data_IF_213381649384
#
_entry.id   IF_213381649384
#
_cell.length_a   1.000
_cell.length_b   1.000
_cell.length_c   1.000
_cell.angle_alpha   90.00
_cell.angle_beta   90.00
_cell.angle_gamma   90.00
#
_symmetry.space_group_name_H-M   'P 1'
#
loop_
_entity.id
_entity.type
_entity.pdbx_description
1 polymer ?
#
# COMPACT_ATOMS: atom_id res chain seq x y z
N UNK A 1 14.00 18.92 -21.80
CA UNK A 1 12.70 17.67 -22.27
C UNK A 1 11.54 17.88 -21.66
N UNK A 2 10.56 18.35 -22.90
CA UNK A 2 8.83 18.55 -21.79
C UNK A 2 7.86 17.45 -21.22
N UNK A 3 6.73 17.75 -20.60
CA UNK A 3 6.38 16.85 -20.55
C UNK A 3 5.22 16.62 -21.92
N UNK A 4 5.74 17.40 -22.63
CA UNK A 4 4.46 17.21 -24.02
C UNK A 4 4.50 15.63 -24.61
N UNK A 5 5.07 14.59 -24.72
CA UNK A 5 5.25 13.39 -24.94
C UNK A 5 4.25 12.30 -24.00
N UNK A 6 4.56 12.75 -22.55
CA UNK A 6 3.72 12.10 -21.62
C UNK A 6 1.59 12.57 -22.26
N UNK A 7 1.80 14.23 -22.05
CA UNK A 7 0.63 14.64 -22.03
C UNK A 7 0.10 13.97 -23.31
N UNK A 8 0.58 13.97 -24.63
CA UNK A 8 0.29 13.48 -25.87
C UNK A 8 -0.26 12.06 -25.59
N UNK A 9 0.78 10.92 -25.04
CA UNK A 9 0.33 9.75 -24.61
C UNK A 9 -0.79 9.80 -24.31
N UNK A 10 -1.42 10.55 -22.81
CA UNK A 10 -2.09 10.68 -22.20
C UNK A 10 -3.46 10.74 -22.84
N UNK A 11 -3.34 12.08 -23.12
CA UNK A 11 -4.86 12.49 -24.31
C UNK A 11 -5.14 11.55 -25.07
N UNK A 12 -4.06 10.80 -25.82
CA UNK A 12 -4.28 9.28 -27.09
C UNK A 12 -4.88 8.36 -25.86
N UNK A 13 -4.93 7.89 -25.26
CA UNK A 13 -5.26 7.08 -23.76
C UNK A 13 -4.56 5.96 -23.93
N UNK A 14 -2.99 5.76 -24.28
CA UNK A 14 -1.73 4.92 -24.28
C UNK A 14 -1.67 4.67 -23.16
N UNK A 15 -1.88 4.27 -22.22
CA UNK A 15 -1.48 3.90 -20.75
C UNK A 15 0.04 3.26 -20.98
N UNK A 16 0.24 2.20 -21.48
CA UNK A 16 1.79 1.95 -21.57
C UNK A 16 2.49 3.34 -22.05
N UNK A 17 2.37 3.80 -23.02
CA UNK A 17 3.18 4.92 -23.85
C UNK A 17 3.91 5.42 -22.81
N UNK A 18 2.59 5.79 -21.82
CA UNK A 18 2.24 7.20 -20.91
C UNK A 18 3.12 6.96 -19.35
N UNK A 19 2.93 5.80 -18.96
CA UNK A 19 3.66 5.05 -17.84
C UNK A 19 5.13 4.61 -18.61
N UNK A 20 5.57 4.91 -19.53
CA UNK A 20 6.68 4.08 -20.12
C UNK A 20 7.74 5.60 -20.43
N UNK A 21 7.05 7.08 -20.45
CA UNK A 21 7.62 8.47 -20.46
C UNK A 21 7.82 8.94 -19.19
N UNK A 22 6.59 8.30 -18.11
CA UNK A 22 6.67 8.20 -16.76
C UNK A 22 8.41 8.05 -16.43
N UNK A 23 8.44 6.59 -16.66
CA UNK A 23 9.48 6.35 -16.10
C UNK A 23 10.85 6.38 -16.54
N UNK A 24 11.02 6.80 -18.05
CA UNK A 24 12.26 7.72 -18.42
C UNK A 24 12.27 9.05 -17.56
N UNK A 25 11.32 9.52 -17.46
CA UNK A 25 11.21 10.70 -17.10
C UNK A 25 11.64 10.86 -15.09
N UNK A 26 11.12 9.91 -14.44
CA UNK A 26 11.51 9.24 -13.19
C UNK A 26 13.47 9.22 -13.24
N UNK A 27 13.59 8.02 -14.30
CA UNK A 27 15.35 7.87 -14.81
C UNK A 27 15.95 8.88 -14.90
N UNK A 28 15.68 9.63 -15.42
CA UNK A 28 16.35 11.00 -15.83
C UNK A 28 16.21 11.65 -14.47
N UNK A 29 15.37 11.88 -13.71
CA UNK A 29 15.25 12.87 -12.50
C UNK A 29 16.27 13.28 -11.14
N UNK A 30 17.35 11.90 -11.24
CA UNK A 30 18.05 12.15 -9.76
C UNK A 30 16.80 12.02 -8.80
N UNK A 31 17.63 12.24 -7.41
CA UNK A 31 16.88 12.05 -6.38
C UNK A 31 15.76 13.35 -6.11
N UNK A 32 15.08 13.92 -7.04
CA UNK A 32 13.90 14.65 -6.96
C UNK A 32 12.37 14.32 -8.01
N UNK A 33 13.33 13.19 -8.70
CA UNK A 33 12.57 12.18 -9.44
C UNK A 33 11.02 12.23 -9.11
N UNK A 34 10.69 11.65 -8.01
CA UNK A 34 9.42 11.29 -7.24
C UNK A 34 8.51 12.25 -7.06
N UNK A 35 8.84 12.95 -6.41
CA UNK A 35 8.20 14.14 -6.22
C UNK A 35 8.03 15.16 -7.42
N UNK A 36 8.53 15.62 -8.76
CA UNK A 36 8.54 15.82 -9.67
C UNK A 36 7.28 15.23 -10.30
N UNK A 37 7.51 14.00 -10.85
CA UNK A 37 6.64 12.80 -11.34
C UNK A 37 5.07 13.13 -10.59
N UNK A 38 5.01 12.69 -9.51
CA UNK A 38 3.73 13.29 -9.10
C UNK A 38 3.26 14.54 -9.01
N UNK A 39 3.96 15.67 -9.17
CA UNK A 39 3.44 16.78 -9.40
C UNK A 39 2.84 16.86 -10.51
N UNK A 40 3.34 15.79 -11.85
CA UNK A 40 2.63 16.40 -13.25
C UNK A 40 1.63 15.61 -13.45
N UNK A 41 1.78 14.29 -12.62
CA UNK A 41 0.65 13.39 -12.87
C UNK A 41 -0.78 14.11 -12.04
N UNK A 42 -0.73 15.37 -10.87
CA UNK A 42 -1.80 15.66 -10.42
C UNK A 42 -2.06 16.95 -11.02
N UNK A 43 -1.11 17.90 -11.67
CA UNK A 43 -1.21 18.51 -12.21
C UNK A 43 -1.99 18.31 -13.37
N UNK A 44 -1.69 17.62 -14.35
CA UNK A 44 -2.40 16.43 -15.26
C UNK A 44 -3.74 16.35 -15.46
N UNK A 45 -4.22 15.35 -13.62
CA UNK A 45 -5.94 14.95 -13.54
C UNK A 45 -6.51 16.44 -13.38
N UNK A 46 -6.08 17.33 -12.78
CA UNK A 46 -6.60 18.80 -12.35
C UNK A 46 -6.89 19.46 -13.25
N UNK A 47 -5.80 19.33 -14.42
CA UNK A 47 -6.16 20.72 -15.49
C UNK A 47 -7.54 19.64 -16.56
N UNK A 48 -7.56 18.01 -16.52
CA UNK A 48 -8.50 17.38 -17.02
C UNK A 48 -9.81 17.41 -15.67
N UNK A 49 -9.62 17.89 -15.14
CA UNK A 49 -11.10 17.50 -14.13
C UNK A 49 -11.30 16.50 -13.75
N UNK A 50 -10.27 15.23 -13.50
CA UNK A 50 -10.60 14.07 -13.05
C UNK A 50 -10.64 13.46 -13.93
N UNK A 51 -11.25 13.30 -15.22
CA UNK A 51 -11.46 12.56 -16.33
C UNK A 51 -10.99 11.57 -17.02
N UNK A 52 -9.54 11.96 -16.38
CA UNK A 52 -8.04 10.91 -16.47
C UNK A 52 -7.85 9.83 -15.68
N UNK A 53 -8.84 9.92 -15.03
CA UNK A 53 -8.60 8.66 -13.31
C UNK A 53 -8.27 7.37 -14.00
N UNK A 54 -9.16 6.91 -14.79
CA UNK A 54 -9.50 5.99 -15.77
C UNK A 54 -8.18 5.66 -16.52
N UNK A 55 -7.41 6.59 -16.77
CA UNK A 55 -6.19 6.61 -17.46
C UNK A 55 -5.33 6.17 -16.59
N UNK A 56 -4.80 6.78 -15.08
CA UNK A 56 -4.30 6.49 -13.97
C UNK A 56 -4.15 4.71 -13.74
N UNK A 57 -5.08 4.51 -13.97
CA UNK A 57 -5.40 2.92 -13.75
C UNK A 57 -5.54 1.98 -14.13
N UNK A 58 -5.49 2.61 -15.86
CA UNK A 58 -4.58 1.45 -16.60
C UNK A 58 -3.46 1.51 -16.84
N UNK A 59 -2.47 2.67 -16.41
CA UNK A 59 -1.54 2.77 -16.34
C UNK A 59 -0.57 1.74 -15.32
N UNK A 60 -1.20 1.64 -14.14
CA UNK A 60 -0.68 1.41 -13.16
C UNK A 60 -1.08 -0.71 -13.44
N UNK A 61 -1.81 -1.29 -14.32
CA UNK A 61 -2.05 -2.21 -14.34
C UNK A 61 -1.04 -2.54 -15.67
N UNK A 62 -0.52 -1.53 -16.42
CA UNK A 62 0.50 -1.86 -17.12
C UNK A 62 1.75 -1.97 -16.95
N UNK A 63 2.02 -1.53 -15.84
CA UNK A 63 3.23 -1.58 -15.02
C UNK A 63 3.29 -2.44 -13.45
N UNK A 64 2.13 -3.37 -13.38
CA UNK A 64 2.08 -3.83 -12.05
C UNK A 64 3.23 -4.92 -11.44
N UNK A 65 3.73 -5.38 -12.80
CA UNK A 65 4.77 -6.16 -12.83
C UNK A 65 6.05 -6.13 -12.82
N UNK A 66 6.03 -4.64 -12.65
CA UNK A 66 7.32 -3.69 -12.87
C UNK A 66 7.98 -3.47 -11.23
N UNK A 67 8.66 -4.57 -10.89
CA UNK A 67 8.99 -4.73 -9.14
C UNK A 67 10.44 -3.54 -9.25
N UNK A 68 11.13 -3.14 -10.50
CA UNK A 68 12.29 -2.53 -10.46
C UNK A 68 11.58 -1.18 -10.53
N UNK A 69 10.79 -0.27 -10.65
CA UNK A 69 10.08 0.63 -10.66
C UNK A 69 9.33 0.92 -9.89
N UNK A 70 9.44 2.18 -8.96
CA UNK A 70 8.79 3.25 -8.35
C UNK A 70 7.36 3.82 -9.17
N UNK A 71 6.90 3.26 -10.59
CA UNK A 71 6.10 4.11 -11.26
C UNK A 71 4.48 3.78 -10.50
N UNK A 72 4.28 2.22 -10.28
CA UNK A 72 3.49 1.83 -9.79
C UNK A 72 2.61 2.34 -8.55
N UNK A 73 4.14 2.60 -7.50
CA UNK A 73 3.54 3.12 -6.05
C UNK A 73 3.41 4.83 -6.65
N UNK A 74 4.25 5.34 -7.15
CA UNK A 74 3.76 6.39 -7.78
C UNK A 74 2.99 6.97 -8.08
N UNK A 75 2.09 5.93 -9.01
CA UNK A 75 0.34 5.98 -9.86
C UNK A 75 -0.58 6.30 -8.37
N UNK A 76 0.01 5.37 -7.89
CA UNK A 76 -1.13 4.94 -6.51
C UNK A 76 -1.02 6.17 -5.55
N UNK A 77 0.18 6.69 -5.26
CA UNK A 77 0.22 7.90 -4.49
C UNK A 77 -0.61 9.32 -5.13
N UNK A 78 -0.71 9.17 -6.28
CA UNK A 78 -1.46 9.99 -7.43
C UNK A 78 -3.42 10.21 -6.95
N UNK A 79 -3.07 8.72 -7.17
CA UNK A 79 -4.75 8.41 -7.34
C UNK A 79 -4.83 8.74 -5.78
N UNK A 80 -4.31 8.03 -4.81
CA UNK A 80 -4.85 8.55 -2.75
C UNK A 80 -4.69 9.99 -2.97
N UNK A 81 -3.92 11.13 -3.71
CA UNK A 81 -4.38 12.37 -3.46
C UNK A 81 -5.63 12.65 -4.26
N UNK A 82 -5.78 12.44 -4.96
CA UNK A 82 -6.47 12.89 -5.85
C UNK A 82 -8.06 12.44 -5.33
N UNK A 83 -8.22 11.41 -4.87
CA UNK A 83 -8.94 10.89 -4.20
C UNK A 83 -10.08 11.91 -2.84
N UNK A 84 -8.84 12.17 -2.24
CA UNK A 84 -8.89 13.07 -0.84
C UNK A 84 -9.56 14.45 -1.45
N UNK A 85 -9.65 14.57 -2.66
CA UNK A 85 -9.88 16.04 -2.93
C UNK A 85 -11.79 16.02 -2.80
N UNK A 86 -12.41 14.70 -3.12
CA UNK A 86 -13.88 14.43 -2.64
C UNK A 86 -15.01 14.79 -3.66
N UNK A 87 -14.42 15.56 -4.34
CA UNK A 87 -15.63 16.40 -5.75
C UNK A 87 -15.48 14.96 -7.12
N UNK A 88 -15.06 14.10 -7.08
CA UNK A 88 -15.31 13.32 -7.77
C UNK A 88 -14.95 11.60 -7.46
N UNK A 89 -15.56 10.38 -8.00
CA UNK A 89 -15.53 9.43 -7.70
C UNK A 89 -13.87 8.97 -8.25
N UNK A 90 -13.01 8.25 -7.16
CA UNK A 90 -11.88 7.96 -8.24
C UNK A 90 -11.29 6.32 -8.23
N UNK A 91 -12.39 5.82 -8.05
CA UNK A 91 -12.97 4.52 -7.90
C UNK A 91 -12.81 4.12 -9.18
N UNK A 92 -11.79 2.68 -9.30
CA UNK A 92 -11.81 2.68 -10.89
C UNK A 92 -13.17 1.65 -11.32
N UNK A 93 -13.00 1.82 -12.53
CA UNK A 93 -14.23 1.41 -13.37
C UNK A 93 -14.53 -0.57 -12.67
N UNK A 94 -15.76 -1.07 -12.56
CA UNK A 94 -15.74 -2.15 -12.19
C UNK A 94 -14.96 -3.37 -12.80
N UNK A 95 -14.48 -3.58 -13.95
CA UNK A 95 -13.76 -4.25 -15.00
C UNK A 95 -12.24 -3.78 -14.76
N UNK A 96 -11.97 -2.64 -14.15
CA UNK A 96 -10.48 -2.50 -13.92
C UNK A 96 -9.98 -3.08 -12.69
N UNK A 97 -11.53 -3.17 -11.44
CA UNK A 97 -11.24 -3.29 -10.36
C UNK A 97 -11.42 -4.68 -10.28
N UNK A 98 -11.82 -5.66 -11.23
CA UNK A 98 -12.05 -6.93 -11.52
C UNK A 98 -10.24 -7.46 -11.64
N UNK A 99 -9.89 -6.91 -12.85
CA UNK A 99 -8.28 -6.94 -13.03
C UNK A 99 -7.47 -6.62 -11.87
N UNK A 100 -7.57 -5.32 -11.72
CA UNK A 100 -6.39 -5.29 -10.67
C UNK A 100 -6.63 -6.34 -9.21
N UNK A 101 -7.71 -6.94 -8.83
CA UNK A 101 -8.28 -7.67 -7.80
C UNK A 101 -7.53 -9.00 -8.11
N UNK A 102 -7.41 -9.86 -9.57
CA UNK A 102 -7.42 -10.93 -9.91
C UNK A 102 -5.32 -10.80 -9.94
N UNK A 103 -4.99 -9.40 -9.93
CA UNK A 103 -3.95 -8.72 -9.89
C UNK A 103 -3.14 -9.16 -8.71
N UNK A 104 -3.90 -8.55 -7.83
CA UNK A 104 -3.66 -8.91 -5.98
C UNK A 104 -3.67 -9.75 -5.81
N UNK A 105 -4.62 -10.49 -6.25
CA UNK A 105 -4.56 -12.09 -5.95
C UNK A 105 -3.42 -13.20 -6.12
N UNK A 106 -3.15 -12.89 -7.27
CA UNK A 106 -1.77 -13.60 -7.82
C UNK A 106 -0.76 -13.02 -7.25
N UNK A 107 -0.16 -11.82 -7.30
CA UNK A 107 0.65 -11.28 -6.21
C UNK A 107 0.63 -12.03 -4.59
N UNK A 108 -0.47 -11.95 -4.14
CA UNK A 108 -0.87 -12.74 -2.56
C UNK A 108 -0.38 -14.20 -2.49
N UNK A 109 -0.58 -14.55 -4.01
CA UNK A 109 -0.61 -16.13 -3.78
C UNK A 109 0.91 -16.65 -4.37
N UNK A 110 1.80 -15.96 -4.96
CA UNK A 110 3.15 -16.33 -5.59
C UNK A 110 4.04 -16.29 -5.01
N UNK A 111 3.72 -16.09 -2.69
CA UNK A 111 4.86 -16.24 -1.87
C UNK A 111 5.97 -15.08 -2.20
N UNK A 112 6.02 -14.43 -1.77
CA UNK A 112 6.94 -13.79 -0.66
C UNK A 112 8.11 -13.50 -2.00
N UNK A 113 7.64 -13.39 -3.28
CA UNK A 113 8.90 -12.70 -4.13
C UNK A 113 9.16 -11.13 -3.13
N UNK A 114 9.04 -11.04 -2.15
CA UNK A 114 9.72 -9.77 -1.06
C UNK A 114 10.96 -9.19 -1.66
N UNK A 115 11.72 -10.49 -2.20
CA UNK A 115 13.15 -10.19 -3.18
C UNK A 115 13.62 -11.27 -3.88
N UNK A 116 13.89 -11.12 -5.15
CA UNK A 116 13.81 -9.76 -6.17
C UNK A 116 13.19 -10.57 -7.24
N UNK A 117 12.11 -9.59 -8.04
CA UNK A 117 10.94 -10.25 -8.88
C UNK A 117 9.60 -10.27 -8.61
N UNK A 118 9.00 -10.18 -7.29
CA UNK A 118 7.23 -9.49 -6.94
C UNK A 118 7.35 -8.09 -6.67
N UNK A 119 5.86 -8.39 -6.85
CA UNK A 119 5.39 -6.67 -6.53
C UNK A 119 5.40 -6.49 -5.69
N UNK A 120 6.11 -4.95 -5.32
CA UNK A 120 6.41 -4.24 -4.25
C UNK A 120 5.47 -4.25 -3.22
N UNK A 121 5.40 -4.74 -2.01
CA UNK A 121 3.91 -5.15 -0.97
C UNK A 121 3.47 -3.62 -0.63
N UNK A 122 4.20 -2.80 -0.64
CA UNK A 122 3.61 -1.33 -0.55
C UNK A 122 2.34 -0.63 -1.69
N UNK A 123 2.65 -1.56 -3.10
CA UNK A 123 1.77 -1.50 -4.20
C UNK A 123 0.76 -2.63 -4.09
N UNK A 124 0.83 -3.78 -3.71
CA UNK A 124 -0.34 -4.80 -3.52
C UNK A 124 -1.22 -4.30 -2.24
N UNK A 125 -0.89 -3.54 -1.47
CA UNK A 125 -1.79 -3.31 -0.54
C UNK A 125 -2.45 -2.09 -0.42
N UNK A 126 -1.32 -0.88 -0.88
CA UNK A 126 -2.25 0.08 -1.31
C UNK A 126 -3.01 0.25 -2.49
N UNK A 127 -2.66 -1.28 -3.50
CA UNK A 127 -4.68 -1.15 -4.97
C UNK A 127 -5.14 -1.64 -3.89
N UNK A 128 -5.52 -3.19 -2.54
CA UNK A 128 -6.71 -3.26 -1.93
C UNK A 128 -6.90 -2.33 -1.35
N UNK A 129 -6.44 -1.12 -0.96
CA UNK A 129 -7.07 0.27 0.10
C UNK A 129 -8.02 0.86 -0.99
N UNK A 130 -7.43 1.40 -2.28
CA UNK A 130 -7.56 2.25 -2.98
C UNK A 130 -9.04 1.78 -3.87
N UNK A 131 -8.51 0.20 -3.98
CA UNK A 131 -9.95 -0.28 -5.12
C UNK A 131 -10.78 -1.07 -4.20
N UNK A 132 -11.10 -1.16 -2.75
CA UNK A 132 -11.26 -1.23 -1.81
C UNK A 132 -11.85 -3.17 -2.03
N UNK A 133 -11.40 -3.77 -2.34
CA UNK A 133 -10.62 -4.87 -2.72
C UNK A 133 -10.55 -5.70 -1.04
N UNK A 134 -11.95 -5.89 -0.36
CA UNK A 134 -12.39 -6.58 0.73
C UNK A 134 -13.16 -7.88 0.67
N UNK A 135 -13.22 -8.77 -1.01
CA UNK A 135 -13.46 -9.79 -0.97
C UNK A 135 -12.85 -10.99 -1.00
N UNK A 136 -11.72 -11.28 -0.40
CA UNK A 136 -10.44 -12.07 -0.23
C UNK A 136 -11.12 -13.15 1.03
N UNK A 137 -10.46 -14.35 0.92
CA UNK A 137 -10.94 -15.20 1.68
C UNK A 137 -9.69 -14.84 2.82
N UNK A 138 -9.81 -14.90 3.98
CA UNK A 138 -9.07 -15.02 5.12
C UNK A 138 -7.74 -15.83 5.38
N UNK A 139 -7.79 -17.29 4.96
CA UNK A 139 -6.93 -17.84 4.69
C UNK A 139 -5.51 -16.95 3.87
N UNK A 140 -5.58 -16.63 2.94
CA UNK A 140 -5.42 -16.31 1.59
C UNK A 140 -4.55 -14.36 2.34
N UNK A 141 -5.20 -14.13 3.06
CA UNK A 141 -4.88 -12.46 3.44
C UNK A 141 -4.14 -13.21 4.74
N UNK A 142 -3.94 -13.82 5.31
CA UNK A 142 -3.56 -14.43 7.11
C UNK A 142 -1.69 -14.86 5.98
N UNK A 143 -2.03 -15.64 5.03
CA UNK A 143 -0.75 -16.33 5.02
C UNK A 143 -0.23 -15.21 4.20
N UNK A 144 -0.30 -14.12 3.40
CA UNK A 144 0.50 -12.96 2.61
C UNK A 144 1.03 -12.15 3.82
N UNK A 145 0.07 -11.87 5.16
CA UNK A 145 0.37 -11.18 6.24
C UNK A 145 1.76 -11.65 7.39
N UNK A 146 1.88 -12.70 7.41
CA UNK A 146 2.64 -13.91 8.08
C UNK A 146 4.09 -13.64 6.99
N UNK A 147 3.46 -13.33 5.60
CA UNK A 147 5.22 -13.35 4.94
C UNK A 147 5.16 -12.40 4.98
N UNK A 148 4.70 -10.97 4.92
CA UNK A 148 5.40 -9.54 5.35
C UNK A 148 6.02 -8.80 6.27
N UNK A 149 5.49 -9.93 7.54
CA UNK A 149 6.44 -9.53 8.86
C UNK A 149 7.49 -10.11 8.71
N UNK A 150 8.38 -10.93 7.68
CA UNK A 150 9.74 -11.39 7.94
C UNK A 150 10.47 -10.32 7.65
N UNK A 151 9.82 -9.30 6.63
CA UNK A 151 10.62 -8.21 6.07
C UNK A 151 10.56 -6.59 6.75
N UNK A 152 11.43 -6.12 7.45
CA UNK A 152 11.24 -4.91 7.73
C UNK A 152 11.02 -3.73 6.81
N UNK A 153 11.26 -3.73 5.84
CA UNK A 153 10.22 -2.77 4.40
C UNK A 153 8.91 -2.96 4.51
N UNK A 154 8.42 -4.07 4.57
CA UNK A 154 7.19 -4.65 4.44
C UNK A 154 6.24 -4.28 5.61
N UNK A 155 6.92 -3.79 7.16
CA UNK A 155 5.99 -3.58 7.83
C UNK A 155 5.13 -3.12 8.10
N UNK A 156 4.95 -1.56 6.90
CA UNK A 156 4.06 -0.47 6.96
C UNK A 156 3.07 -1.20 5.96
N UNK A 157 2.92 -2.00 5.10
CA UNK A 157 2.31 -2.45 4.27
C UNK A 157 1.88 -3.61 5.21
N UNK A 158 2.33 -4.16 5.96
CA UNK A 158 1.27 -5.43 6.93
C UNK A 158 0.10 -4.65 7.67
N UNK A 159 1.09 -3.17 8.43
CA UNK A 159 0.29 -2.50 9.05
C UNK A 159 -1.53 -1.70 8.44
N UNK A 160 -0.95 -1.40 7.24
CA UNK A 160 -2.33 -1.37 6.30
C UNK A 160 -2.97 -2.73 5.86
N UNK A 161 -2.55 -3.68 5.89
CA UNK A 161 -3.48 -4.97 5.26
C UNK A 161 -4.15 -5.26 6.17
N UNK A 162 -3.38 -5.31 7.83
CA UNK A 162 -4.74 -5.44 8.82
C UNK A 162 -5.53 -4.48 9.15
N UNK A 163 -5.39 -3.05 8.92
CA UNK A 163 -6.49 -2.24 9.00
C UNK A 163 -7.71 -2.49 7.88
N UNK A 164 -6.99 -2.86 6.93
CA UNK A 164 -8.11 -3.37 5.69
C UNK A 164 -8.74 -4.42 5.89
N UNK A 165 -8.22 -5.34 6.69
CA UNK A 165 -8.96 -6.86 7.37
C UNK A 165 -8.83 -7.03 8.61
N UNK A 166 -9.89 -5.96 9.92
CA UNK A 166 -9.73 -5.94 11.11
C UNK A 166 -10.69 -7.33 11.90
N UNK A 167 -11.44 -7.98 10.75
CA UNK A 167 -11.99 -8.91 11.03
C UNK A 167 -11.15 -10.17 11.25
N UNK A 168 -10.42 -10.42 10.90
CA UNK A 168 -9.86 -11.20 10.50
C UNK A 168 -8.84 -12.15 11.89
N UNK A 169 -8.70 -13.10 12.13
CA UNK A 169 -8.26 -13.38 13.29
C UNK A 169 -6.18 -13.45 13.04
N UNK A 170 -6.01 -12.22 13.19
CA UNK A 170 -4.38 -12.14 13.01
C UNK A 170 -3.88 -12.29 14.21
N UNK A 171 -2.08 -13.14 13.76
CA UNK A 171 -1.53 -13.20 14.76
C UNK A 171 -0.78 -12.22 15.46
N UNK A 172 -1.32 -11.35 15.91
CA UNK A 172 -0.83 -9.84 16.70
C UNK A 172 0.31 -10.04 17.45
N UNK A 173 0.38 -11.36 18.29
CA UNK A 173 1.71 -11.29 19.10
C UNK A 173 2.83 -11.80 18.71
N UNK A 174 3.24 -12.29 17.45
CA UNK A 174 3.99 -13.21 16.84
C UNK A 174 4.38 -11.99 15.94
N UNK A 175 3.73 -10.74 15.60
CA UNK A 175 3.82 -9.86 14.78
C UNK A 175 4.65 -8.70 15.43
N UNK A 176 3.92 -8.13 16.51
CA UNK A 176 4.68 -7.50 17.74
C UNK A 176 6.04 -7.86 17.60
N UNK A 177 6.26 -9.51 18.39
CA UNK A 177 7.72 -9.71 18.62
C UNK A 177 8.58 -9.13 17.35
N UNK A 178 8.53 -9.27 15.95
CA UNK A 178 8.86 -9.12 14.81
C UNK A 178 9.17 -7.40 15.06
N UNK A 179 7.94 -6.83 15.26
CA UNK A 179 8.35 -5.19 15.07
C UNK A 179 9.63 -4.45 15.96
N UNK A 180 9.29 -5.41 17.02
CA UNK A 180 10.51 -5.20 18.01
C UNK A 180 11.74 -5.97 17.66
N UNK A 181 12.34 -7.02 17.06
CA UNK A 181 13.14 -7.54 16.62
C UNK A 181 14.02 -6.30 15.34
N UNK A 182 13.10 -5.34 14.72
CA UNK A 182 13.27 -4.89 13.06
C UNK A 182 13.70 -3.54 14.06
N UNK A 183 13.57 -3.51 15.28
CA UNK A 183 13.36 -1.88 16.27
C UNK A 183 12.28 -0.86 15.46
N UNK A 184 11.31 -1.12 14.81
CA UNK A 184 9.85 -0.60 14.29
C UNK A 184 8.75 0.04 15.33
N UNK A 185 9.03 0.39 16.66
CA UNK A 185 8.29 0.73 17.24
C UNK A 185 6.71 1.51 17.00
N UNK A 186 7.05 2.50 16.09
CA UNK A 186 6.37 3.40 15.80
C UNK A 186 4.93 2.62 14.72
N UNK A 187 5.60 1.93 14.11
CA UNK A 187 4.56 0.24 13.36
C UNK A 187 4.36 -0.22 14.04
N UNK A 188 4.21 -0.22 15.31
CA UNK A 188 4.04 -1.50 16.10
C UNK A 188 2.88 -0.77 16.90
N UNK A 189 3.17 0.15 17.19
CA UNK A 189 2.36 1.49 18.13
C UNK A 189 0.59 1.46 16.82
N UNK A 190 0.99 1.64 15.88
CA UNK A 190 0.57 1.76 14.85
C UNK A 190 -0.50 0.33 14.86
N UNK A 191 -0.27 -0.51 14.62
CA UNK A 191 -0.56 -1.90 14.66
C UNK A 191 -1.26 -2.67 15.82
N UNK A 192 -0.98 -2.06 17.16
CA UNK A 192 -1.66 -2.02 18.28
C UNK A 192 -2.91 -0.88 18.48
N UNK A 193 -2.91 0.09 17.64
CA UNK A 193 -4.27 1.14 17.32
C UNK A 193 -5.23 0.42 16.73
N UNK A 194 -4.98 -0.04 15.37
CA UNK A 194 -5.83 -1.04 14.95
C UNK A 194 -6.51 -2.03 15.47
N UNK A 195 -6.10 -2.63 16.52
CA UNK A 195 -6.83 -3.89 16.99
C UNK A 195 -7.94 -3.25 18.51
N UNK A 196 -7.24 -1.90 18.55
CA UNK A 196 -8.05 -1.19 19.86
C UNK A 196 -9.38 -1.00 19.09
N UNK A 197 -9.48 -0.58 17.92
CA UNK A 197 -10.89 0.05 17.10
C UNK A 197 -11.70 -1.44 17.16
N UNK A 198 -11.13 -2.55 17.32
CA UNK A 198 -12.19 -3.57 16.60
C UNK A 198 -12.34 -4.50 18.17
N UNK A 199 -13.39 -4.35 18.99
CA UNK A 199 -13.65 -5.13 19.74
C UNK A 199 -13.58 -6.66 20.29
N UNK A 200 -13.70 -7.29 19.21
CA UNK A 200 -13.80 -8.79 19.53
C UNK A 200 -12.46 -9.30 19.07
N UNK A 201 -11.24 -8.88 18.54
CA UNK A 201 -9.78 -8.92 18.54
C UNK A 201 -9.53 -8.94 19.98
N UNK A 202 -9.54 -7.84 20.65
CA UNK A 202 -8.76 -7.73 21.88
C UNK A 202 -9.25 -8.69 23.11
N UNK A 203 -10.52 -9.25 22.95
CA UNK A 203 -10.62 -10.54 23.95
C UNK A 203 -9.40 -11.56 23.65
N UNK A 204 -9.28 -12.18 22.13
CA UNK A 204 -8.45 -12.93 22.14
C UNK A 204 -6.77 -12.60 22.09
N UNK A 205 -6.51 -11.24 22.08
CA UNK A 205 -4.95 -10.79 21.98
C UNK A 205 -5.01 -10.49 23.87
N UNK A 206 -5.41 -10.33 24.31
CA UNK A 206 -5.48 -9.97 25.89
C UNK A 206 -4.99 -11.55 26.81
N UNK A 207 -5.58 -12.60 26.15
CA UNK A 207 -5.51 -13.95 26.66
C UNK A 207 -4.13 -14.35 27.05
N UNK A 208 -3.09 -13.88 25.36
CA UNK A 208 -1.72 -14.50 24.65
C UNK A 208 -0.73 -13.29 24.77
N UNK A 209 -0.83 -12.07 24.95
CA UNK A 209 -0.05 -10.86 25.16
C UNK A 209 0.25 -9.91 26.44
N UNK A 210 -1.31 -9.94 27.24
CA UNK A 210 -0.55 -9.28 28.10
C UNK A 210 0.11 -10.00 29.27
N UNK A 211 -0.18 -11.66 29.36
CA UNK A 211 0.63 -12.58 30.11
C UNK A 211 2.09 -12.11 29.94
N UNK A 212 2.83 -11.81 28.99
CA UNK A 212 4.31 -11.78 28.31
C UNK A 212 4.68 -10.01 28.04
N UNK A 213 3.64 -9.21 28.06
CA UNK A 213 3.84 -7.66 28.02
C UNK A 213 3.73 -7.12 29.68
N UNK A 214 2.89 -7.83 30.37
CA UNK A 214 3.49 -7.49 32.14
C UNK A 214 4.51 -7.93 32.62
N UNK A 215 4.90 -9.31 32.44
CA UNK A 215 6.08 -9.78 32.69
C UNK A 215 7.60 -9.03 32.47
N UNK A 216 7.31 -8.18 31.39
CA UNK A 216 8.74 -7.78 30.47
C UNK A 216 8.79 -6.80 31.01
N UNK A 217 8.14 -5.71 32.05
CA UNK A 217 8.52 -4.06 32.19
C UNK A 217 8.87 -2.96 31.33
N UNK A 218 7.90 -3.32 30.06
CA UNK A 218 7.92 -2.45 29.11
C UNK A 218 7.83 -0.82 29.02
N UNK A 219 6.52 -0.78 29.96
CA UNK A 219 5.73 0.56 30.09
C UNK A 219 6.30 1.45 31.54
N UNK A 220 7.27 0.92 32.56
CA UNK A 220 8.10 1.69 32.92
C UNK A 220 8.98 2.81 32.62
N UNK A 221 8.09 3.54 31.96
CA UNK A 221 9.06 5.38 31.94
C UNK A 221 8.23 6.34 31.54
N UNK A 222 7.07 6.51 32.09
CA UNK A 222 7.05 7.91 32.28
C UNK A 222 6.03 8.32 33.50
N UNK A 223 6.85 8.52 34.88
CA UNK A 223 6.15 9.23 36.22
C UNK A 223 7.18 9.51 36.75
N UNK A 224 8.18 10.87 36.49
CA UNK A 224 8.32 11.25 38.11
C UNK A 224 8.13 12.85 37.62
N UNK A 225 7.55 13.02 38.03
CA UNK A 225 6.55 14.81 38.46
C UNK A 225 8.01 15.03 39.39
N UNK A 226 8.79 16.16 39.36
CA UNK A 226 8.95 17.22 39.65
C UNK A 226 8.27 18.80 39.69
#
# INVERSE_FOLDING_TARGET
MTWSAFEEAAAAGDATAAAGYLLERYTAGGSNAFGICRQVLLGYVKQHQNDHIELLWAMLAAVWSDAASPIAYLLLMALEEANKSKSIATSPSPSVRLGLRDNVLKAMEEEVAVYPGGVDAKVVVKTIVLCDIDDVDATTVLRYGNALVQHKDSLAALVQLVASFPHYPWPFAEFLVQFAAYSSWSLAERLIATIQTTPDQLKRTNQTCLGHIFKNDIFRSTAVIE
#
